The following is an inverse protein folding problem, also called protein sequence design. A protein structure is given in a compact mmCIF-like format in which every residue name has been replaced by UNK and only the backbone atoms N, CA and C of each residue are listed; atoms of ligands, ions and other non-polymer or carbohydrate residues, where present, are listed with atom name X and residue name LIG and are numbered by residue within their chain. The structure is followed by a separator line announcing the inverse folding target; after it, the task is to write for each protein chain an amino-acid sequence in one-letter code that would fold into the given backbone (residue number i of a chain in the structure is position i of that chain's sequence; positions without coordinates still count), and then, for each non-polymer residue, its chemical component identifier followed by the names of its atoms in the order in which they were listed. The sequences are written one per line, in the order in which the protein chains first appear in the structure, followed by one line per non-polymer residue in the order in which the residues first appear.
data_IF_570173813462
#
_entry.id   IF_570173813462
#
_cell.length_a   1.000
_cell.length_b   1.000
_cell.length_c   1.000
_cell.angle_alpha   90.00
_cell.angle_beta   90.00
_cell.angle_gamma   90.00
#
_symmetry.space_group_name_H-M   'P 1'
#
loop_
_entity.id
_entity.type
_entity.pdbx_description
1 polymer ?
#
# COMPACT_ATOMS: atom_id res chain seq x y z
N UNK A 1 4.89 0.11 11.64
CA UNK A 1 5.30 0.88 10.16
C UNK A 1 4.80 2.12 10.72
N UNK A 2 6.00 2.81 10.29
CA UNK A 2 5.94 4.24 10.66
C UNK A 2 6.16 4.69 9.29
N UNK A 3 5.69 6.02 8.91
CA UNK A 3 7.01 6.90 7.68
C UNK A 3 5.92 6.80 6.05
N UNK A 4 6.81 6.57 5.31
CA UNK A 4 5.55 6.00 4.07
C UNK A 4 6.18 4.98 3.38
N UNK A 5 5.48 4.45 3.04
CA UNK A 5 5.63 3.01 2.68
C UNK A 5 4.83 2.92 1.07
N UNK A 6 5.52 2.08 0.28
CA UNK A 6 5.32 1.88 -1.16
C UNK A 6 4.77 0.63 -1.64
N UNK A 7 3.40 0.52 -1.67
CA UNK A 7 2.33 -0.57 -2.41
C UNK A 7 3.27 -0.93 -4.19
N UNK A 8 4.81 -1.23 -4.34
CA UNK A 8 5.06 -1.10 -5.13
C UNK A 8 4.36 -2.17 -6.34
N UNK A 9 4.45 -1.60 -7.93
CA UNK A 9 4.08 -2.67 -8.59
C UNK A 9 5.08 -4.16 -8.70
N UNK A 10 4.66 -5.06 -9.59
CA UNK A 10 4.58 -5.72 -9.80
C UNK A 10 5.39 -5.66 -11.53
N UNK A 11 6.54 -5.71 -11.76
CA UNK A 11 7.11 -5.75 -13.35
C UNK A 11 6.83 -6.77 -14.14
N UNK A 12 6.48 -6.85 -15.04
CA UNK A 12 6.24 -8.13 -15.91
C UNK A 12 7.06 -7.97 -17.49
N UNK A 13 7.57 -9.18 -17.86
CA UNK A 13 8.33 -8.88 -18.82
C UNK A 13 6.96 -8.90 -19.93
N UNK A 14 8.00 -8.92 -21.14
CA UNK A 14 7.14 -9.19 -22.59
C UNK A 14 6.18 -10.46 -22.64
N UNK A 15 6.63 -11.28 -22.00
CA UNK A 15 5.76 -12.48 -21.76
C UNK A 15 4.27 -12.94 -20.88
N UNK A 16 4.47 -11.56 -20.11
CA UNK A 16 3.67 -11.39 -18.29
C UNK A 16 4.01 -12.28 -17.40
N UNK A 17 5.29 -13.12 -17.51
CA UNK A 17 5.98 -13.26 -16.84
C UNK A 17 6.52 -12.31 -15.45
N UNK A 18 6.42 -12.81 -13.73
CA UNK A 18 7.07 -11.44 -13.57
C UNK A 18 8.45 -11.15 -13.64
N UNK A 19 8.90 -10.05 -14.08
CA UNK A 19 10.08 -9.56 -14.14
C UNK A 19 11.44 -9.61 -12.98
N UNK A 20 11.88 -10.23 -12.18
CA UNK A 20 12.19 -10.34 -11.05
C UNK A 20 13.88 -9.32 -10.74
N UNK A 21 14.35 -9.35 -12.33
CA UNK A 21 15.53 -8.12 -12.30
C UNK A 21 14.90 -6.72 -11.93
N UNK A 22 14.08 -6.32 -12.90
CA UNK A 22 13.36 -5.20 -13.10
C UNK A 22 12.83 -4.77 -11.47
N UNK A 23 12.10 -5.60 -10.93
CA UNK A 23 11.41 -5.63 -9.26
C UNK A 23 12.57 -5.64 -8.29
N UNK A 24 13.77 -5.87 -8.68
CA UNK A 24 14.74 -5.61 -7.71
C UNK A 24 15.62 -4.48 -7.91
N UNK A 25 15.70 -3.95 -8.92
CA UNK A 25 16.44 -2.44 -9.43
C UNK A 25 15.08 -1.47 -9.15
N UNK A 26 13.72 -1.72 -8.80
CA UNK A 26 12.85 -0.61 -8.58
C UNK A 26 12.68 -0.94 -6.70
N UNK A 27 12.61 -1.91 -6.38
CA UNK A 27 13.34 -2.14 -5.03
C UNK A 27 14.04 -1.34 -4.22
N UNK A 28 15.22 -1.73 -4.79
CA UNK A 28 16.74 -0.47 -4.40
C UNK A 28 16.22 1.00 -5.36
N UNK A 29 16.19 1.18 -6.17
CA UNK A 29 15.83 2.78 -5.98
C UNK A 29 14.42 3.40 -5.67
N UNK A 30 13.40 2.35 -4.81
CA UNK A 30 12.48 3.24 -4.33
C UNK A 30 13.46 3.60 -2.83
N UNK A 31 14.08 2.27 -2.20
CA UNK A 31 14.94 2.72 -1.18
C UNK A 31 16.17 3.61 -0.86
N UNK A 32 16.61 4.01 -2.10
CA UNK A 32 17.57 5.20 -2.50
C UNK A 32 16.54 6.48 -2.66
N UNK A 33 15.29 6.53 -2.84
CA UNK A 33 14.76 7.53 -2.58
C UNK A 33 13.90 8.37 -1.07
N UNK A 34 14.34 7.20 -0.25
CA UNK A 34 14.17 7.33 1.18
C UNK A 34 12.70 7.60 1.65
N UNK A 35 12.19 6.19 1.03
CA UNK A 35 10.84 5.80 1.82
C UNK A 35 11.06 4.83 3.04
N UNK A 36 10.43 4.58 3.77
CA UNK A 36 10.42 3.94 5.14
C UNK A 36 10.32 2.40 4.95
N UNK A 37 9.18 1.61 4.32
CA UNK A 37 9.20 0.68 4.18
C UNK A 37 8.25 0.57 2.66
N UNK A 38 8.47 -1.04 2.54
CA UNK A 38 8.15 -1.74 0.77
C UNK A 38 7.09 -2.94 1.22
N UNK A 39 5.52 -2.43 0.55
CA UNK A 39 4.33 -3.15 0.62
C UNK A 39 4.39 -4.16 -1.01
N UNK A 40 5.19 -5.19 -1.25
CA UNK A 40 4.91 -6.35 -1.89
C UNK A 40 3.63 -6.82 -2.28
N UNK A 41 3.08 -7.35 -3.11
CA UNK A 41 1.93 -8.39 -3.25
C UNK A 41 0.41 -7.69 -3.00
N UNK A 42 0.72 -6.03 -2.85
CA UNK A 42 -0.91 -5.04 -2.42
C UNK A 42 -1.65 -4.74 -3.89
N UNK A 43 -2.93 -4.35 -3.50
CA UNK A 43 -3.60 -4.39 -4.95
C UNK A 43 -2.74 -3.29 -5.98
N UNK A 44 -2.35 -2.55 -5.46
CA UNK A 44 -1.16 -2.00 -6.59
C UNK A 44 -0.11 -2.62 -7.25
N UNK A 45 0.62 -3.81 -6.54
CA UNK A 45 1.20 -4.81 -7.20
C UNK A 45 0.43 -5.82 -7.84
N UNK A 46 -0.87 -5.71 -8.48
CA UNK A 46 -1.62 -6.90 -8.96
C UNK A 46 -1.63 -8.11 -8.56
N UNK A 47 -1.72 -8.38 -7.11
CA UNK A 47 -1.83 -9.27 -6.16
C UNK A 47 -2.90 -10.44 -6.95
N UNK A 48 -4.10 -9.95 -7.14
CA UNK A 48 -5.33 -10.85 -7.62
C UNK A 48 -4.89 -11.69 -9.23
N UNK A 49 -3.67 -11.03 -9.58
CA UNK A 49 -3.04 -11.48 -10.96
C UNK A 49 -1.88 -12.79 -10.83
N UNK A 50 -1.38 -12.83 -9.43
CA UNK A 50 -0.22 -13.86 -8.93
C UNK A 50 -0.49 -14.79 -9.01
N UNK A 51 -0.29 -16.13 -9.19
CA UNK A 51 -0.54 -17.13 -8.35
C UNK A 51 0.56 -17.09 -7.28
N UNK A 52 0.08 -18.16 -6.35
CA UNK A 52 0.49 -18.28 -4.87
C UNK A 52 2.17 -18.56 -5.18
N UNK A 53 2.57 -19.10 -5.83
CA UNK A 53 4.19 -19.18 -5.98
C UNK A 53 4.63 -18.23 -6.76
N UNK A 54 4.34 -17.27 -7.37
CA UNK A 54 4.52 -15.84 -8.24
C UNK A 54 4.66 -15.10 -6.43
N UNK A 55 3.78 -14.84 -5.92
CA UNK A 55 3.35 -14.00 -4.93
C UNK A 55 4.89 -14.24 -3.25
N UNK A 56 4.98 -15.38 -3.16
CA UNK A 56 6.34 -15.58 -2.49
C UNK A 56 7.41 -15.46 -3.57
N UNK A 57 7.46 -15.21 -4.48
CA UNK A 57 9.02 -15.22 -5.07
C UNK A 57 8.93 -13.44 -5.46
N UNK A 58 7.78 -13.08 -5.41
CA UNK A 58 7.82 -11.51 -5.68
C UNK A 58 8.54 -10.53 -4.06
N UNK A 59 7.91 -11.24 -2.98
CA UNK A 59 8.00 -10.97 -1.64
C UNK A 59 9.36 -11.28 -1.41
N UNK A 60 9.97 -12.38 -1.09
CA UNK A 60 11.29 -13.31 -1.77
C UNK A 60 12.23 -11.93 -2.22
N UNK A 61 11.98 -11.81 -3.44
CA UNK A 61 12.72 -10.77 -4.07
C UNK A 61 13.01 -9.48 -4.04
N UNK A 62 11.60 -8.81 -3.07
CA UNK A 62 11.98 -7.59 -2.66
C UNK A 62 12.79 -7.63 -1.26
N UNK A 63 12.56 -8.49 -0.39
CA UNK A 63 13.15 -8.70 0.59
C UNK A 63 14.45 -8.78 0.67
N UNK A 64 14.99 -9.54 -0.38
CA UNK A 64 16.66 -9.70 -0.68
C UNK A 64 17.44 -8.46 -1.43
N UNK A 65 16.31 -7.27 -1.55
CA UNK A 65 16.63 -6.44 -2.27
C UNK A 65 17.24 -5.07 -1.71
N UNK A 66 16.33 -5.31 -0.28
CA UNK A 66 16.41 -4.21 0.80
C UNK A 66 16.83 -4.63 2.12
N UNK A 67 16.65 -3.52 3.16
CA UNK A 67 17.04 -3.47 4.06
C UNK A 67 15.75 -3.16 4.72
N UNK A 68 15.17 -2.75 3.98
CA UNK A 68 13.90 -1.50 4.62
C UNK A 68 12.75 -2.88 5.13
N UNK A 69 11.95 -2.31 6.22
CA UNK A 69 10.36 -3.45 6.49
C UNK A 69 9.67 -4.02 5.54
N UNK A 70 9.21 -5.36 5.04
CA UNK A 70 8.27 -5.12 4.36
C UNK A 70 6.84 -5.75 4.93
N UNK A 71 6.20 -5.21 4.77
CA UNK A 71 4.55 -5.29 4.90
C UNK A 71 3.94 -6.59 3.68
N UNK A 72 4.00 -7.07 4.04
CA UNK A 72 3.44 -8.38 2.61
C UNK A 72 1.92 -8.26 2.32
N UNK A 73 1.52 -7.91 1.28
CA UNK A 73 0.63 -8.24 1.07
C UNK A 73 -0.24 -10.09 0.91
N UNK A 74 -0.91 -10.71 1.76
CA UNK A 74 -1.29 -11.96 1.85
C UNK A 74 -2.43 -12.37 1.88
N UNK A 75 -3.48 -10.87 2.02
CA UNK A 75 -4.80 -11.34 2.08
C UNK A 75 -5.21 -11.93 0.52
N UNK A 76 -6.59 -13.03 0.63
CA UNK A 76 -7.40 -13.73 -0.37
C UNK A 76 -8.59 -14.19 0.48
N UNK A 77 -9.35 -14.24 -0.63
CA UNK A 77 -11.11 -14.29 -0.28
C UNK A 77 -11.31 -14.91 0.54
N UNK A 78 -10.41 -16.13 1.12
CA UNK A 78 -10.59 -17.44 2.02
C UNK A 78 -9.28 -17.15 3.09
N UNK A 79 -10.06 -17.80 4.53
CA UNK A 79 -9.26 -17.86 5.46
C UNK A 79 -7.66 -19.24 5.44
N UNK A 80 -7.60 -20.25 4.96
CA UNK A 80 -6.93 -21.23 4.67
C UNK A 80 -6.05 -20.71 3.63
N UNK A 81 -6.03 -19.83 2.33
CA UNK A 81 -5.42 -19.38 1.85
C UNK A 81 -4.82 -18.32 2.07
N UNK A 82 -5.12 -17.13 2.93
CA UNK A 82 -4.94 -16.20 3.38
C UNK A 82 -3.60 -16.58 4.26
N UNK A 83 -4.08 -17.22 5.50
CA UNK A 83 -2.80 -18.11 6.14
C UNK A 83 -1.75 -18.77 5.57
N UNK A 84 -1.90 -19.88 4.50
CA UNK A 84 -0.71 -20.40 4.01
C UNK A 84 -0.10 -19.38 3.26
N UNK A 85 -0.65 -17.84 2.83
CA UNK A 85 0.27 -16.87 1.97
C UNK A 85 0.96 -16.15 3.27
N UNK A 86 0.10 -16.01 4.39
CA UNK A 86 0.97 -15.47 5.36
C UNK A 86 2.09 -15.88 6.06
N UNK A 87 2.00 -17.68 6.23
CA UNK A 87 2.79 -18.48 6.54
C UNK A 87 4.09 -18.66 5.46
N UNK A 88 4.14 -18.38 4.00
CA UNK A 88 5.13 -18.56 3.13
C UNK A 88 5.65 -17.15 3.08
N UNK A 89 5.11 -15.83 3.21
CA UNK A 89 5.29 -14.36 3.20
C UNK A 89 6.78 -14.96 4.79
N UNK A 90 6.05 -15.13 6.01
CA UNK A 90 7.09 -14.81 7.06
C UNK A 90 8.67 -15.95 5.98
N UNK A 91 8.46 -17.01 5.86
CA UNK A 91 9.66 -17.55 5.52
C UNK A 91 10.49 -17.19 4.63
N UNK A 92 10.06 -16.17 3.71
CA UNK A 92 10.63 -15.51 2.95
C UNK A 92 11.39 -14.18 3.00
N UNK A 93 10.92 -13.82 4.31
CA UNK A 93 11.50 -12.73 5.22
C UNK A 93 10.37 -10.87 5.17
N UNK A 94 9.17 -11.55 4.93
CA UNK A 94 8.43 -10.65 5.86
C UNK A 94 8.46 -10.26 7.05
N UNK A 95 8.42 -9.25 7.09
CA UNK A 95 8.22 -8.72 8.69
C UNK A 95 6.61 -8.31 9.44
N UNK A 96 5.63 -8.30 8.44
CA UNK A 96 4.17 -8.14 8.51
C UNK A 96 3.50 -8.61 7.14
N UNK A 97 2.35 -8.87 7.74
CA UNK A 97 1.08 -9.32 6.53
C UNK A 97 0.12 -8.14 6.64
N UNK A 98 -0.09 -7.55 5.22
CA UNK A 98 -1.12 -6.43 4.93
C UNK A 98 -2.22 -7.58 4.57
N UNK A 99 -3.49 -7.92 4.92
CA UNK A 99 -4.07 -8.73 5.09
C UNK A 99 -5.83 -7.91 4.29
N UNK A 100 -6.56 -7.54 3.07
CA UNK A 100 -7.32 -7.20 2.59
C UNK A 100 -8.70 -7.58 3.12
N UNK A 101 -9.58 -7.44 3.51
CA UNK A 101 -10.89 -7.42 4.17
C UNK A 101 -11.38 -8.68 2.68
N UNK A 102 -12.24 -10.01 3.30
CA UNK A 102 -12.39 -10.66 2.20
C UNK A 102 -13.86 -10.07 1.74
N UNK A 103 -13.72 -10.12 -0.35
CA UNK A 103 -14.48 -9.21 -0.58
C UNK A 103 -15.64 -9.98 -1.69
N UNK A 104 -15.83 -11.33 -2.06
CA UNK A 104 -16.60 -11.64 -2.71
C UNK A 104 -18.01 -12.39 -2.36
N UNK A 105 -18.00 -12.68 -1.20
CA UNK A 105 -19.17 -13.00 -0.14
C UNK A 105 -19.51 -11.74 1.08
N UNK A 106 -19.96 -11.25 0.93
CA UNK A 106 -21.19 -10.36 1.52
C UNK A 106 -20.80 -10.82 3.15
N UNK A 107 -20.21 -10.07 4.08
CA UNK A 107 -19.87 -10.44 5.32
C UNK A 107 -19.93 -9.41 6.18
N UNK A 108 -20.51 -9.39 7.52
CA UNK A 108 -21.21 -8.58 8.34
C UNK A 108 -20.24 -8.48 9.17
N UNK A 109 -20.00 -7.22 10.36
CA UNK A 109 -18.69 -6.73 10.82
C UNK A 109 -18.12 -7.98 11.86
N UNK A 110 -19.08 -8.80 12.82
CA UNK A 110 -18.80 -9.91 13.47
C UNK A 110 -18.28 -10.97 12.96
N UNK A 111 -18.51 -11.30 11.55
CA UNK A 111 -17.56 -12.23 11.09
C UNK A 111 -16.51 -11.78 10.54
N UNK A 112 -16.17 -10.56 9.99
CA UNK A 112 -15.00 -9.94 9.91
C UNK A 112 -14.22 -9.62 10.88
N UNK A 113 -14.54 -9.41 12.07
CA UNK A 113 -13.95 -9.20 13.15
C UNK A 113 -13.22 -10.64 14.01
N UNK A 114 -14.28 -11.63 13.89
CA UNK A 114 -14.10 -13.58 14.21
C UNK A 114 -12.79 -13.57 13.49
N UNK A 115 -13.04 -13.91 11.71
CA UNK A 115 -11.84 -13.53 10.84
C UNK A 115 -10.42 -13.38 10.82
N UNK A 116 -10.99 -11.76 11.26
CA UNK A 116 -9.30 -10.66 11.83
C UNK A 116 -8.47 -11.65 12.92
N UNK A 117 -9.62 -12.08 14.45
CA UNK A 117 -9.42 -12.37 15.04
C UNK A 117 -8.44 -14.03 15.30
N UNK A 118 -9.46 -14.70 14.62
CA UNK A 118 -8.69 -16.18 14.42
C UNK A 118 -7.39 -16.29 13.46
N UNK A 119 -7.18 -15.88 12.24
CA UNK A 119 -6.31 -15.17 11.65
C UNK A 119 -4.71 -14.53 12.29
N UNK A 120 -5.17 -13.59 13.64
CA UNK A 120 -4.44 -12.99 13.91
C UNK A 120 -3.82 -13.91 15.00
N UNK A 121 -4.34 -15.09 15.95
CA UNK A 121 -4.13 -16.39 16.58
C UNK A 121 -3.05 -17.12 16.00
N UNK A 122 -3.20 -17.65 14.53
CA UNK A 122 -2.80 -18.21 13.82
C UNK A 122 -1.52 -17.51 12.90
N UNK A 123 -1.61 -16.76 12.71
CA UNK A 123 -0.67 -16.29 12.28
C UNK A 123 1.10 -16.38 12.72
N UNK A 124 1.79 -15.96 11.98
CA UNK A 124 3.18 -16.09 12.27
C UNK A 124 3.74 -14.93 12.32
N UNK A 125 3.21 -14.05 11.68
CA UNK A 125 3.48 -12.54 11.33
C UNK A 125 2.26 -11.76 12.27
N UNK A 126 2.99 -10.31 12.57
CA UNK A 126 1.79 -9.26 12.96
C UNK A 126 1.20 -9.11 12.00
N UNK A 127 -0.29 -8.82 11.76
CA UNK A 127 -1.46 -8.70 10.90
C UNK A 127 -1.48 -7.00 10.97
N UNK A 128 -1.76 -6.40 9.62
CA UNK A 128 -2.30 -5.29 9.43
C UNK A 128 -3.95 -5.57 8.60
N UNK A 129 -4.64 -4.79 9.71
CA UNK A 129 -5.90 -4.78 8.70
C UNK A 129 -6.00 -4.31 7.00
N UNK A 130 -6.61 -4.43 6.38
CA UNK A 130 -6.68 -3.81 5.12
C UNK A 130 -7.60 -3.08 4.45
N UNK A 131 -8.77 -1.92 5.02
CA UNK A 131 -9.69 -1.69 4.38
C UNK A 131 -9.25 -1.08 2.82
N UNK A 132 -10.20 -1.36 1.99
CA UNK A 132 -10.12 -0.91 0.60
C UNK A 132 -11.77 -0.27 0.39
N UNK A 133 -12.86 0.00 0.40
CA UNK A 133 -14.32 -0.06 -0.23
C UNK A 133 -14.13 0.73 -1.71
N UNK A 134 -13.15 0.78 -2.18
CA UNK A 134 -13.23 0.80 -3.58
C UNK A 134 -12.90 -0.73 -4.24
N UNK A 135 -12.30 -1.54 -3.31
CA UNK A 135 -12.68 -2.69 -3.95
C UNK A 135 -13.11 -3.52 -3.86
N UNK A 136 -13.69 -3.64 -1.94
CA UNK A 136 -14.10 -4.64 -1.32
C UNK A 136 -15.71 -4.42 -1.32
N UNK A 137 -16.00 -3.01 -1.87
CA UNK A 137 -17.07 -2.86 -1.64
C UNK A 137 -17.72 -2.72 -0.47
N UNK A 138 -16.99 -3.13 1.04
CA UNK A 138 -16.79 -2.78 2.31
C UNK A 138 -15.82 -2.23 2.79
N UNK A 139 -16.17 -1.07 3.97
CA UNK A 139 -15.18 -0.21 4.86
C UNK A 139 -15.06 -0.96 6.14
N UNK A 140 -14.14 -1.22 6.54
CA UNK A 140 -13.72 -1.91 8.07
C UNK A 140 -14.45 -1.07 8.63
N UNK A 141 -15.38 -0.64 9.72
CA UNK A 141 -15.47 -0.04 10.87
C UNK A 141 -14.27 0.16 12.10
N UNK A 142 -14.19 1.46 12.20
CA UNK A 142 -13.45 1.65 13.39
C UNK A 142 -13.72 0.87 14.83
N UNK A 143 -14.81 1.01 14.72
CA UNK A 143 -15.14 0.18 16.38
C UNK A 143 -14.55 -1.30 16.02
N UNK A 144 -14.65 -1.98 14.82
CA UNK A 144 -13.98 -3.75 14.42
C UNK A 144 -12.90 -3.43 14.57
N UNK A 145 -12.08 -2.64 14.15
CA UNK A 145 -10.55 -2.49 14.25
C UNK A 145 -10.16 -1.80 15.80
N UNK A 146 -10.99 -0.74 16.31
CA UNK A 146 -10.63 -0.85 18.17
C UNK A 146 -10.58 -2.44 18.48
N UNK A 147 -11.78 -3.23 19.18
CA UNK A 147 -12.00 -4.41 19.70
C UNK A 147 -10.56 -5.13 18.68
N UNK A 148 -10.08 -4.97 17.47
CA UNK A 148 -8.85 -6.11 17.24
C UNK A 148 -7.55 -5.18 17.64
N UNK A 149 -7.67 -4.14 18.02
CA UNK A 149 -6.46 -3.53 18.35
C UNK A 149 -5.38 -4.06 19.86
N UNK A 150 -6.40 -4.24 20.85
CA UNK A 150 -5.93 -5.28 21.99
C UNK A 150 -5.25 -6.28 21.98
N UNK A 151 -5.19 -7.10 20.33
CA UNK A 151 -4.94 -8.57 19.98
C UNK A 151 -3.38 -8.38 19.91
N UNK A 152 -2.38 -8.71 20.80
CA UNK A 152 -0.39 -8.77 20.55
C UNK A 152 -0.75 -9.09 19.05
N UNK A 153 -1.11 -9.52 18.12
CA UNK A 153 -0.69 -9.75 17.13
C UNK A 153 -1.28 -9.15 15.61
N UNK A 154 -1.96 -8.34 16.06
CA UNK A 154 -3.15 -7.06 15.30
C UNK A 154 -2.19 -5.54 15.86
N UNK A 155 -0.95 -5.66 14.37
CA UNK A 155 -0.16 -4.12 14.57
C UNK A 155 -1.02 -3.32 14.03
N UNK A 156 -1.84 -3.29 12.81
CA UNK A 156 -2.39 -1.73 12.91
C UNK A 156 -3.52 -1.93 11.60
N UNK A 157 -3.73 -1.10 11.28
CA UNK A 157 -4.51 -0.85 9.53
C UNK A 157 -3.85 0.07 9.13
N UNK A 158 -4.31 -0.05 7.20
CA UNK A 158 -4.11 0.84 6.57
C UNK A 158 -5.67 1.35 5.95
N UNK A 159 -5.96 2.05 5.79
CA UNK A 159 -7.23 2.89 5.38
C UNK A 159 -7.18 3.52 4.21
N UNK A 160 -7.56 2.99 3.18
CA UNK A 160 -7.62 3.84 1.80
C UNK A 160 -9.43 4.13 1.51
N UNK A 161 -10.29 4.69 2.51
CA UNK A 161 -11.21 4.99 2.49
C UNK A 161 -11.31 6.19 1.64
N UNK A 162 -10.24 7.21 1.76
CA UNK A 162 -10.04 8.33 1.90
C UNK A 162 -10.96 9.51 2.54
N UNK A 163 -11.00 8.98 3.57
CA UNK A 163 -12.32 9.38 4.97
C UNK A 163 -11.15 10.04 5.87
N UNK A 164 -11.00 11.10 5.84
CA UNK A 164 -10.25 12.04 6.95
C UNK A 164 -10.98 11.53 8.67
N UNK A 165 -12.86 11.62 8.66
CA UNK A 165 -13.29 11.40 9.26
C UNK A 165 -12.74 9.87 9.94
N UNK A 166 -12.95 8.61 9.00
CA UNK A 166 -12.38 7.53 9.53
C UNK A 166 -10.95 7.42 9.77
N UNK A 167 -9.75 8.06 9.47
CA UNK A 167 -8.77 8.42 10.37
C UNK A 167 -8.71 8.42 11.47
N UNK A 168 -9.44 10.00 11.72
CA UNK A 168 -9.55 10.41 13.18
C UNK A 168 -10.34 9.64 14.20
N UNK A 169 -10.87 9.30 13.74
CA UNK A 169 -11.74 8.04 14.31
C UNK A 169 -10.91 6.85 15.07
N UNK A 170 -10.03 5.57 13.72
CA UNK A 170 -9.54 4.86 13.93
C UNK A 170 -8.20 5.11 14.84
N UNK A 171 -7.74 6.87 14.84
CA UNK A 171 -6.02 6.95 15.64
C UNK A 171 -6.89 7.25 16.91
N UNK A 172 -8.14 7.77 17.28
CA UNK A 172 -8.87 7.71 18.93
C UNK A 172 -9.34 6.92 19.81
N UNK A 173 -9.54 5.81 18.67
CA UNK A 173 -10.30 4.37 19.04
C UNK A 173 -9.36 3.64 19.83
N UNK A 174 -7.84 3.73 19.36
CA UNK A 174 -6.81 2.89 19.51
C UNK A 174 -5.87 3.44 19.84
N UNK A 175 -5.92 4.83 20.41
CA UNK A 175 -5.04 6.05 21.14
C UNK A 175 -3.70 4.43 22.17
N UNK A 176 -4.85 4.33 23.04
CA UNK A 176 -4.37 3.19 24.40
C UNK A 176 -3.62 1.79 23.65
N UNK A 177 -3.56 1.68 22.57
CA UNK A 177 -3.14 0.13 22.14
C UNK A 177 -2.05 0.40 21.05
N UNK A 178 -0.98 -0.56 21.46
CA UNK A 178 0.45 -0.63 20.08
C UNK A 178 -0.32 -0.64 18.91
N UNK A 179 -0.53 0.04 18.05
CA UNK A 179 -1.68 -0.32 16.84
C UNK A 179 -1.45 1.48 15.68
N UNK A 180 -0.75 1.18 14.64
CA UNK A 180 -0.45 1.65 14.13
C UNK A 180 -1.64 2.12 12.63
N UNK A 181 -1.88 3.06 12.48
CA UNK A 181 -2.98 3.97 11.22
C UNK A 181 -2.14 4.10 10.31
N UNK A 182 -2.86 3.70 9.27
CA UNK A 182 -1.60 4.06 8.40
C UNK A 182 -2.77 4.44 6.75
N UNK A 183 -2.16 6.02 6.52
CA UNK A 183 -3.50 6.42 5.11
C UNK A 183 -3.05 5.65 4.21
N UNK A 184 -4.06 5.05 3.07
CA UNK A 184 -4.24 4.60 2.31
C UNK A 184 -4.23 5.96 1.01
N UNK A 185 -4.54 7.19 1.05
CA UNK A 185 -5.10 7.88 0.05
C UNK A 185 -3.87 8.37 -0.05
N UNK A 186 -2.65 9.01 -1.11
CA UNK A 186 -2.10 10.06 -1.24
C UNK A 186 -2.62 11.70 -0.94
N UNK A 187 -4.32 11.59 -1.42
CA UNK A 187 -4.66 13.36 -1.46
C UNK A 187 -5.04 13.70 -0.18
N UNK A 188 -5.52 12.91 0.81
CA UNK A 188 -5.35 13.33 2.29
C UNK A 188 -4.09 13.19 3.56
N UNK A 189 -2.74 12.73 2.55
CA UNK A 189 -1.83 12.13 3.81
C UNK A 189 -1.50 12.76 5.08
N UNK A 190 -0.95 14.49 4.26
CA UNK A 190 -0.65 15.43 5.59
C UNK A 190 -1.83 15.67 6.29
N UNK A 191 -2.97 15.67 5.91
CA UNK A 191 -4.36 16.06 6.90
C UNK A 191 -4.27 14.58 8.13
N UNK A 192 -4.16 13.37 6.87
CA UNK A 192 -4.09 11.90 7.87
C UNK A 192 -2.87 12.14 9.39
N UNK A 193 -1.63 12.84 8.68
CA UNK A 193 -0.62 12.73 9.43
C UNK A 193 -1.00 13.86 10.80
N UNK A 194 -1.62 14.79 10.37
CA UNK A 194 -1.92 16.07 11.28
C UNK A 194 -3.09 15.26 12.46
N UNK A 195 -4.37 14.54 11.98
CA UNK A 195 -4.85 13.61 12.66
C UNK A 195 -4.23 12.47 14.00
N UNK A 196 -3.21 12.23 13.65
CA UNK A 196 -2.07 11.58 14.41
C UNK A 196 -1.93 10.13 13.51
N UNK A 197 -2.10 9.78 12.40
CA UNK A 197 -1.89 8.62 11.79
C UNK A 197 -0.47 8.26 11.92
N UNK A 198 0.57 7.19 12.01
CA UNK A 198 1.79 7.09 11.86
C UNK A 198 1.71 7.10 10.62
N UNK A 199 1.83 7.01 9.97
CA UNK A 199 2.33 7.17 7.88
C UNK A 199 1.25 6.82 7.21
N UNK A 200 1.87 6.13 5.58
CA UNK A 200 0.86 6.15 4.93
C UNK A 200 1.15 5.17 4.05
N UNK A 201 0.07 3.96 3.13
CA UNK A 201 0.78 3.01 2.02
C UNK A 201 0.44 3.78 1.00
N UNK A 202 1.28 4.50 0.09
CA UNK A 202 0.37 5.42 -1.00
C UNK A 202 1.35 4.84 -2.54
N UNK A 203 0.06 4.44 -3.04
CA UNK A 203 0.34 4.31 -4.70
C UNK A 203 1.53 4.96 -5.18
N UNK A 204 0.78 6.33 -4.71
CA UNK A 204 1.60 8.13 -5.58
C UNK A 204 3.72 7.78 -5.21
N UNK A 205 3.88 6.78 -4.00
CA UNK A 205 5.31 6.80 -3.68
C UNK A 205 5.64 6.10 -4.78
N UNK A 206 4.74 5.47 -5.57
CA UNK A 206 5.52 4.34 -6.88
C UNK A 206 5.97 5.08 -8.00
N UNK A 207 5.43 6.46 -7.95
CA UNK A 207 6.45 7.41 -9.03
C UNK A 207 6.96 9.05 -8.62
N UNK A 208 6.33 9.18 -7.44
CA UNK A 208 7.29 10.19 -6.60
C UNK A 208 7.43 9.93 -5.37
N UNK A 209 8.49 8.91 -4.96
CA UNK A 209 8.92 8.48 -3.69
C UNK A 209 9.76 9.63 -2.79
N UNK A 210 10.18 10.54 -3.49
CA UNK A 210 10.86 11.39 -2.40
C UNK A 210 10.22 12.42 -2.63
N UNK A 211 9.09 12.85 -2.82
CA UNK A 211 7.92 13.89 -2.52
C UNK A 211 7.25 13.23 -1.58
N UNK A 212 6.66 12.06 -1.66
CA UNK A 212 5.67 11.81 -0.52
C UNK A 212 6.41 11.68 0.92
N UNK A 213 7.85 11.28 0.69
CA UNK A 213 8.42 10.92 1.83
C UNK A 213 8.74 12.17 2.50
N UNK A 214 9.29 12.90 1.86
CA UNK A 214 9.21 14.73 2.22
C UNK A 214 8.03 15.29 3.14
N UNK A 215 7.02 15.17 2.80
CA UNK A 215 5.66 15.20 3.03
C UNK A 215 5.60 14.90 4.33
N UNK A 216 5.99 13.39 4.82
CA UNK A 216 6.04 12.84 5.90
C UNK A 216 7.43 13.13 6.97
N UNK A 217 8.34 13.44 6.52
CA UNK A 217 9.24 14.28 7.45
C UNK A 217 9.17 15.89 7.35
N UNK A 218 8.90 16.45 6.66
CA UNK A 218 8.55 18.04 6.89
C UNK A 218 7.18 18.05 7.93
N UNK A 219 6.35 16.66 7.98
CA UNK A 219 5.34 16.86 9.26
C UNK A 219 5.88 16.19 10.26
N UNK A 220 7.18 15.85 9.97
CA UNK A 220 7.82 14.98 11.65
C UNK A 220 8.11 16.20 12.15
N UNK A 221 8.57 16.61 11.47
CA UNK A 221 10.04 18.01 11.82
C UNK A 221 9.16 18.99 12.44
N UNK A 222 7.87 19.34 12.59
CA UNK A 222 6.90 20.09 12.81
C UNK A 222 6.93 21.39 11.59
N UNK A 223 7.05 21.27 10.80
CA UNK A 223 6.88 21.88 9.40
C UNK A 223 5.77 21.98 8.57
N UNK A 224 4.68 21.38 9.27
CA UNK A 224 2.78 21.46 9.33
C UNK A 224 2.99 21.44 8.06
N UNK A 225 3.04 23.07 7.78
CA UNK A 225 2.32 24.00 6.94
C UNK A 225 3.11 23.83 5.33
N UNK A 226 4.24 23.37 5.36
CA UNK A 226 5.16 23.14 4.06
C UNK A 226 4.66 21.27 3.83
N UNK A 227 4.66 20.92 4.46
CA UNK A 227 4.04 19.16 4.28
C UNK A 227 2.86 18.77 3.97
N UNK A 228 1.62 20.54 3.96
CA UNK A 228 0.24 20.66 3.52
C UNK A 228 0.69 21.14 2.19
N UNK A 229 1.23 22.19 1.74
CA UNK A 229 1.32 22.75 0.84
C UNK A 229 2.27 21.50 -0.43
N UNK A 230 3.26 20.87 0.15
CA UNK A 230 3.66 19.98 -0.91
C UNK A 230 2.88 18.81 -0.62
N UNK A 231 1.80 18.55 0.01
CA UNK A 231 0.70 17.38 -0.22
C UNK A 231 -0.50 17.88 -1.19
N UNK A 232 -0.60 18.83 -1.09
CA UNK A 232 -1.88 19.58 -2.25
C UNK A 232 -1.35 19.57 -3.45
N UNK A 233 0.35 19.57 -3.58
CA UNK A 233 0.44 19.70 -5.25
C UNK A 233 0.41 18.45 -5.61
N UNK A 234 0.43 17.67 -4.87
CA UNK A 234 0.91 16.36 -5.23
C UNK A 234 -0.80 15.74 -5.64
N UNK A 235 -2.08 16.04 -5.07
CA UNK A 235 -3.29 16.15 -5.01
C UNK A 235 -3.23 15.09 -6.99
N UNK A 236 -3.02 15.86 -7.78
CA UNK A 236 -3.65 15.62 -8.92
C UNK A 236 -2.58 14.65 -9.55
N UNK A 237 -1.59 14.51 -9.64
CA UNK A 237 -0.69 13.34 -9.99
C UNK A 237 -1.67 11.80 -9.04
N UNK A 238 -1.72 12.13 -7.66
CA UNK A 238 -2.18 10.84 -6.98
C UNK A 238 -3.87 10.64 -7.78
N UNK A 239 -4.44 11.34 -7.81
CA UNK A 239 -5.88 11.18 -8.47
C UNK A 239 -5.82 10.71 -9.52
N UNK A 240 -4.53 10.68 -11.05
CA UNK A 240 -4.55 9.93 -11.81
C UNK A 240 -3.93 8.80 -11.35
N UNK A 241 -3.12 8.79 -10.89
CA UNK A 241 -2.37 7.44 -10.46
C UNK A 241 -3.08 6.46 -10.01
N UNK A 242 -4.16 7.22 -9.12
CA UNK A 242 -5.47 5.89 -8.60
C UNK A 242 -6.31 5.51 -8.91
N UNK A 243 -7.23 7.17 -8.66
CA UNK A 243 -9.12 6.87 -9.10
C UNK A 243 -8.86 7.11 -10.76
N UNK A 244 -8.25 7.67 -11.76
CA UNK A 244 -8.42 8.02 -12.92
C UNK A 244 -8.17 6.51 -13.48
N UNK A 245 -6.55 6.27 -13.17
CA UNK A 245 -5.95 5.52 -14.77
C UNK A 245 -5.11 3.92 -13.65
N UNK A 246 -5.51 4.36 -12.00
CA UNK A 246 -4.85 3.12 -11.56
C UNK A 246 -3.43 2.37 -11.70
N UNK A 247 -3.13 1.29 -11.54
CA UNK A 247 -2.32 0.67 -12.06
C UNK A 247 -1.57 1.08 -13.23
N UNK A 248 -2.34 0.57 -14.64
CA UNK A 248 -1.73 1.06 -15.76
C UNK A 248 -1.21 2.29 -15.93
N UNK A 249 -1.78 3.69 -14.83
CA UNK A 249 -0.85 5.02 -14.88
C UNK A 249 0.25 4.91 -14.05
N UNK A 250 -0.10 4.32 -12.95
CA UNK A 250 1.66 4.29 -12.47
C UNK A 250 2.38 3.23 -12.84
N UNK A 251 2.17 2.50 -13.81
CA UNK A 251 3.05 1.61 -14.33
C UNK A 251 3.78 2.65 -15.68
N UNK A 252 3.19 3.28 -16.31
CA UNK A 252 3.06 4.26 -17.37
C UNK A 252 4.18 4.98 -16.85
N UNK A 253 3.35 5.98 -15.67
CA UNK A 253 4.78 7.19 -14.93
C UNK A 253 6.19 6.62 -14.49
N UNK A 254 5.50 5.03 -14.08
CA UNK A 254 7.40 4.71 -13.52
C UNK A 254 8.08 4.44 -14.96
N UNK A 255 7.49 4.47 -16.10
CA UNK A 255 8.53 3.96 -17.69
C UNK A 255 9.12 5.80 -17.71
N UNK A 256 8.22 6.74 -17.56
CA UNK A 256 9.08 7.99 -17.65
C UNK A 256 10.09 8.82 -16.43
N UNK A 257 10.01 7.79 -15.58
CA UNK A 257 11.20 7.71 -14.61
C UNK A 257 12.32 6.86 -14.66
N UNK A 258 12.42 6.08 -16.07
CA UNK A 258 13.39 5.38 -16.52
C UNK A 258 13.44 3.97 -15.53
N UNK A 259 11.77 3.64 -15.12
CA UNK A 259 11.73 2.51 -14.63
C UNK A 259 11.03 1.20 -15.18
N UNK A 260 12.14 0.28 -15.45
CA UNK A 260 11.64 -0.87 -16.53
C UNK A 260 10.42 -1.85 -16.09
N UNK A 261 9.32 -1.32 -15.59
CA UNK A 261 8.25 -2.26 -14.78
C UNK A 261 7.50 -2.96 -15.58
N UNK A 262 7.08 -2.88 -17.15
CA UNK A 262 6.36 -3.46 -18.30
C UNK A 262 5.14 -2.85 -18.10
N UNK A 263 4.24 -3.99 -18.67
CA UNK A 263 2.75 -3.90 -18.63
C UNK A 263 1.96 -4.33 -17.42
N UNK A 264 0.77 -3.95 -17.21
CA UNK A 264 0.22 -4.71 -16.37
C UNK A 264 -0.73 -6.02 -17.26
N UNK A 265 -1.07 -6.94 -16.14
CA UNK A 265 -1.15 -8.44 -16.59
C UNK A 265 -2.75 -8.15 -17.28
N UNK A 266 -3.32 -8.87 -17.97
CA UNK A 266 -5.11 -8.61 -18.53
C UNK A 266 -5.75 -9.09 -16.86
N UNK A 267 -6.82 -8.80 -16.43
CA UNK A 267 -7.46 -8.14 -17.35
C UNK A 267 -7.69 -6.28 -17.72
N UNK A 268 -6.37 -6.11 -17.29
CA UNK A 268 -5.95 -4.33 -17.30
C UNK A 268 -5.28 -4.33 -18.44
N UNK A 269 -4.91 -3.18 -19.05
CA UNK A 269 -4.47 -2.60 -20.13
C UNK A 269 -3.96 -1.55 -20.50
N UNK A 270 -2.54 -1.58 -21.14
CA UNK A 270 -1.72 -0.09 -20.46
C UNK A 270 -2.16 1.28 -20.91
N UNK A 271 -2.42 2.22 -20.77
CA UNK A 271 -2.62 3.27 -20.86
C UNK A 271 -2.40 3.95 -22.67
N UNK A 272 -2.85 4.71 -23.15
CA UNK A 272 -2.53 4.92 -24.30
C UNK A 272 -1.44 6.56 -24.80
N UNK A 273 -0.95 6.77 -25.57
CA UNK A 273 0.00 7.86 -25.76
C UNK A 273 -0.70 9.03 -25.29
N UNK A 274 -2.01 9.15 -25.21
CA UNK A 274 -2.91 10.73 -24.69
C UNK A 274 -2.55 11.00 -23.15
N UNK A 275 -2.80 9.72 -22.49
CA UNK A 275 -2.77 9.51 -21.42
C UNK A 275 -1.47 9.71 -20.91
N UNK A 276 -0.43 8.85 -21.59
CA UNK A 276 0.98 8.96 -21.23
C UNK A 276 1.33 10.51 -21.12
N UNK A 277 0.95 11.56 -21.77
CA UNK A 277 1.06 12.36 -22.15
C UNK A 277 1.06 13.63 -21.15
N UNK A 278 -0.25 13.52 -20.49
CA UNK A 278 -0.83 13.96 -19.54
C UNK A 278 -0.66 13.52 -18.12
N UNK A 279 0.16 12.20 -17.53
CA UNK A 279 1.07 11.80 -16.47
C UNK A 279 2.36 12.50 -16.43
N UNK A 280 2.69 12.81 -18.14
CA UNK A 280 4.15 13.48 -17.66
C UNK A 280 4.36 14.89 -16.99
N UNK A 281 3.27 15.56 -17.81
CA UNK A 281 2.98 16.92 -18.00
C UNK A 281 2.40 17.35 -16.39
N UNK A 282 1.70 15.93 -15.66
CA UNK A 282 1.66 15.93 -14.12
C UNK A 282 2.39 15.77 -13.28
N UNK A 283 3.73 15.05 -13.39
CA UNK A 283 4.72 14.16 -13.04
C UNK A 283 5.62 15.36 -12.73
N UNK A 284 6.08 16.05 -13.93
CA UNK A 284 6.96 17.29 -13.98
C UNK A 284 6.62 18.36 -13.15
N UNK A 285 4.97 18.86 -13.03
CA UNK A 285 4.18 19.20 -11.79
C UNK A 285 4.92 18.94 -10.40
N UNK A 286 4.80 17.61 -9.98
CA UNK A 286 4.83 17.01 -8.75
C UNK A 286 6.59 16.91 -8.24
N UNK A 287 7.60 16.83 -9.35
CA UNK A 287 8.85 17.29 -8.99
C UNK A 287 9.04 18.28 -8.79
N UNK A 288 8.80 19.33 -9.72
CA UNK A 288 9.17 20.85 -9.50
C UNK A 288 8.48 21.73 -8.13
N UNK A 289 7.24 21.19 -7.08
CA UNK A 289 6.87 21.27 -5.84
C UNK A 289 7.59 21.27 -4.66
#
# INVERSE_FOLDING_TARGET
MHGTGVPLVTPFDESGRVDHESLRGLATWLESMGVDFLVPCGSTGEAPSLDPAERARVIETVADATDLPILAGTGHEGYEPTLEATERAAEVGADAALVVTPSYYDADEEALEAYYRDLADDSPLPIYLYSVPKFTDHALSPETAESLAGHENVAGIKDSSGSLESIQRLVRLTDDEAFDVLVGSGSVYAAGLDAGADGGVLALANVVPERASEVYRLHRDGEVDAARELNAALVELNRAVTARYGVPGVKATLSLRDQPVGTPRRPLRPVDAAVTRQLETLLERALEA
#
